data_IF_016999405113
#
_entry.id   IF_016999405113
#
_cell.length_a   1.000
_cell.length_b   1.000
_cell.length_c   1.000
_cell.angle_alpha   90.00
_cell.angle_beta   90.00
_cell.angle_gamma   90.00
#
_symmetry.space_group_name_H-M   'P 1'
#
loop_
_entity.id
_entity.type
_entity.pdbx_description
1 polymer ?
#
# COMPACT_ATOMS: atom_id res chain seq x y z
N UNK A 1 -14.56 8.74 -9.25
CA UNK A 1 -13.67 8.39 -10.96
C UNK A 1 -12.31 8.35 -10.95
N UNK A 2 -11.67 7.18 -11.16
CA UNK A 2 -10.05 7.05 -10.54
C UNK A 2 -9.90 7.99 -11.31
N UNK A 3 -8.25 8.72 -10.98
CA UNK A 3 -7.18 9.63 -10.92
C UNK A 3 -6.17 8.97 -11.69
N UNK A 4 -5.35 9.24 -12.69
CA UNK A 4 -4.71 8.65 -13.27
C UNK A 4 -3.42 10.06 -13.61
N UNK A 5 -2.14 9.29 -13.21
CA UNK A 5 -1.31 10.09 -13.09
C UNK A 5 -0.42 9.95 -14.11
N UNK A 6 0.22 10.84 -15.51
CA UNK A 6 1.10 10.16 -16.45
C UNK A 6 1.78 10.19 -15.98
N UNK A 7 3.20 9.03 -16.32
CA UNK A 7 4.63 9.21 -15.88
C UNK A 7 5.37 9.65 -16.69
N UNK A 8 4.97 9.61 -18.30
CA UNK A 8 5.61 10.05 -19.67
C UNK A 8 5.78 11.50 -19.64
N UNK A 9 4.58 12.68 -19.21
CA UNK A 9 4.37 13.52 -19.44
C UNK A 9 4.29 14.69 -18.05
N UNK A 10 5.76 14.56 -17.22
CA UNK A 10 5.56 15.20 -15.90
C UNK A 10 6.24 16.45 -16.63
N UNK A 11 4.89 17.78 -17.07
CA UNK A 11 4.96 18.82 -16.37
C UNK A 11 4.36 19.31 -15.17
N UNK A 12 4.81 19.79 -14.31
CA UNK A 12 5.05 20.14 -13.04
C UNK A 12 3.95 21.48 -12.65
N UNK A 13 2.14 21.28 -12.51
CA UNK A 13 1.43 22.07 -12.08
C UNK A 13 1.84 21.59 -9.93
N UNK A 14 2.61 21.85 -9.71
CA UNK A 14 2.62 22.18 -8.21
C UNK A 14 1.15 22.54 -7.70
N UNK A 15 0.12 21.57 -7.03
CA UNK A 15 -0.78 21.98 -6.66
C UNK A 15 -0.65 21.26 -5.08
N UNK A 16 -0.59 22.13 -4.41
CA UNK A 16 -0.77 22.10 -3.16
C UNK A 16 -1.75 21.23 -2.50
N UNK A 17 -1.78 20.15 -2.12
CA UNK A 17 -3.17 19.56 -1.45
C UNK A 17 -3.23 19.63 -0.40
N UNK A 18 -3.90 20.68 0.14
CA UNK A 18 -4.35 20.97 1.38
C UNK A 18 -5.32 20.39 2.40
N UNK A 19 -5.33 18.97 3.20
CA UNK A 19 -6.34 18.06 3.52
C UNK A 19 -7.20 18.74 3.61
N UNK A 20 -8.40 18.41 2.83
CA UNK A 20 -9.86 19.60 2.51
C UNK A 20 -10.91 18.87 3.77
N UNK A 21 -10.93 19.14 4.63
CA UNK A 21 -12.49 18.49 6.04
C UNK A 21 -11.61 17.24 6.42
N UNK A 22 -10.59 17.23 6.95
CA UNK A 22 -10.00 15.54 7.87
C UNK A 22 -10.17 14.72 7.05
N UNK A 23 -9.96 14.69 5.84
CA UNK A 23 -9.52 13.72 5.13
C UNK A 23 -7.76 13.36 4.83
N UNK A 24 -7.73 11.93 5.04
CA UNK A 24 -5.93 12.04 5.26
C UNK A 24 -5.96 11.80 3.70
N UNK A 25 -4.49 12.40 2.71
CA UNK A 25 -3.83 13.02 2.27
C UNK A 25 -2.11 11.90 2.03
N UNK A 26 -2.38 10.89 1.29
CA UNK A 26 -0.86 10.78 0.97
C UNK A 26 -0.38 11.67 -0.58
N UNK A 27 0.94 12.66 -0.36
CA UNK A 27 1.53 12.82 -1.09
C UNK A 27 2.90 12.64 -1.02
N UNK A 28 3.16 12.75 -3.05
CA UNK A 28 4.71 12.99 -2.70
C UNK A 28 5.39 14.15 -3.34
N UNK A 29 6.47 14.46 -3.06
CA UNK A 29 6.64 15.49 -3.85
C UNK A 29 8.20 15.64 -4.37
N UNK A 30 8.19 16.23 -5.69
CA UNK A 30 9.90 16.12 -6.41
C UNK A 30 10.74 15.19 -6.51
N UNK A 31 10.23 13.54 -6.16
CA UNK A 31 10.51 12.32 -5.72
C UNK A 31 11.78 12.11 -6.86
N UNK A 32 13.07 12.07 -6.76
CA UNK A 32 13.99 11.23 -7.75
C UNK A 32 14.57 9.97 -6.90
N UNK A 33 14.47 9.30 -8.21
CA UNK A 33 15.82 8.40 -7.81
C UNK A 33 16.51 8.09 -8.88
N UNK A 34 18.08 7.86 -8.40
CA UNK A 34 19.02 7.40 -9.08
C UNK A 34 19.63 5.98 -8.81
N UNK A 35 20.21 5.67 -9.61
CA UNK A 35 21.27 4.62 -9.77
C UNK A 35 22.09 4.69 -10.37
N UNK A 36 23.35 4.72 -9.59
CA UNK A 36 24.27 4.87 -10.32
C UNK A 36 24.74 6.72 -11.22
N UNK A 37 24.70 6.26 -12.20
CA UNK A 37 24.72 7.75 -13.66
C UNK A 37 23.36 7.67 -13.94
N UNK A 38 22.42 6.78 -13.68
CA UNK A 38 21.14 6.34 -14.53
C UNK A 38 19.69 7.14 -13.26
N UNK A 39 19.29 7.86 -13.95
CA UNK A 39 18.00 8.87 -13.57
C UNK A 39 16.71 7.55 -13.91
N UNK A 40 16.71 6.92 -12.59
CA UNK A 40 15.13 6.44 -12.70
C UNK A 40 13.66 6.46 -13.00
N UNK A 41 14.00 7.97 -11.61
CA UNK A 41 12.78 8.57 -11.54
C UNK A 41 13.23 10.12 -11.22
N UNK A 42 12.66 11.15 -12.52
CA UNK A 42 13.25 12.78 -12.01
C UNK A 42 11.91 13.08 -11.77
N UNK A 43 11.97 14.47 -10.52
CA UNK A 43 10.80 15.11 -9.74
C UNK A 43 9.39 14.44 -10.51
N UNK A 44 9.27 13.77 -9.68
CA UNK A 44 7.82 13.04 -9.87
C UNK A 44 7.21 13.55 -8.54
N UNK A 45 5.65 14.07 -8.16
CA UNK A 45 4.77 14.60 -7.46
C UNK A 45 3.62 14.09 -7.86
N UNK A 46 2.59 13.21 -6.69
CA UNK A 46 1.25 13.24 -6.96
C UNK A 46 0.83 12.83 -5.60
N UNK A 47 -0.73 13.03 -5.43
CA UNK A 47 -1.23 13.08 -4.52
C UNK A 47 -2.22 11.59 -4.43
N UNK A 48 -2.46 11.04 -3.19
CA UNK A 48 -4.12 10.60 -2.95
C UNK A 48 -5.02 10.87 -1.76
N UNK A 49 -6.08 10.88 -2.01
CA UNK A 49 -6.86 11.23 -0.85
C UNK A 49 -7.83 10.33 -0.39
N UNK A 50 -8.13 10.00 0.64
CA UNK A 50 -8.75 9.38 1.24
C UNK A 50 -10.04 9.13 0.25
N UNK A 51 -10.32 8.12 0.23
CA UNK A 51 -11.53 7.64 -0.66
C UNK A 51 -11.11 7.21 -2.60
N UNK A 52 -9.98 7.81 -2.81
CA UNK A 52 -9.64 8.35 -4.03
C UNK A 52 -8.73 6.79 -4.95
N UNK A 53 -9.33 6.21 -5.95
CA UNK A 53 -8.20 5.68 -6.91
C UNK A 53 -7.22 6.48 -7.75
N UNK A 54 -5.58 6.10 -7.18
CA UNK A 54 -5.11 6.69 -8.42
C UNK A 54 -3.92 5.47 -9.28
N UNK A 55 -3.94 5.59 -10.17
CA UNK A 55 -3.41 4.85 -11.03
C UNK A 55 -1.84 5.64 -11.66
N UNK A 56 -1.05 5.22 -11.60
CA UNK A 56 0.48 5.21 -12.52
C UNK A 56 0.61 4.57 -13.69
N UNK A 57 0.58 5.56 -14.71
CA UNK A 57 0.57 5.20 -16.31
C UNK A 57 1.91 5.20 -16.99
N UNK A 58 2.29 5.60 -17.53
CA UNK A 58 3.46 5.03 -18.65
C UNK A 58 4.15 3.84 -19.21
N UNK A 59 5.24 4.19 -20.10
CA UNK A 59 5.86 2.49 -20.28
C UNK A 59 6.80 2.39 -20.15
N UNK A 60 6.84 1.35 -19.83
CA UNK A 60 8.21 -0.05 -19.31
C UNK A 60 9.04 0.74 -18.85
N UNK A 61 9.77 0.69 -18.44
CA UNK A 61 11.16 1.73 -17.77
C UNK A 61 10.46 3.21 -17.40
N UNK A 62 9.49 3.43 -17.25
CA UNK A 62 9.22 4.78 -16.81
C UNK A 62 8.87 5.26 -15.32
N UNK A 63 10.01 4.41 -14.53
CA UNK A 63 9.94 4.42 -13.04
C UNK A 63 8.31 4.55 -12.45
N UNK A 64 7.06 3.90 -12.89
CA UNK A 64 6.26 3.66 -11.96
C UNK A 64 6.66 2.54 -10.77
N UNK A 65 6.98 1.48 -10.80
CA UNK A 65 7.17 0.76 -10.24
C UNK A 65 8.22 1.20 -8.69
N UNK A 66 9.05 2.14 -9.53
CA UNK A 66 10.07 2.80 -8.82
C UNK A 66 9.63 3.80 -7.52
N UNK A 67 8.80 4.59 -7.95
CA UNK A 67 7.90 5.40 -7.75
C UNK A 67 6.62 5.21 -7.19
N UNK A 68 6.01 3.71 -7.09
CA UNK A 68 5.44 2.86 -6.22
C UNK A 68 6.03 2.37 -4.71
N UNK A 69 7.59 2.06 -5.00
CA UNK A 69 8.33 1.35 -3.97
C UNK A 69 8.88 2.97 -3.08
N UNK A 70 8.95 4.05 -4.03
CA UNK A 70 9.39 4.87 -2.54
C UNK A 70 8.49 5.38 -2.13
N UNK A 71 7.00 5.11 -2.59
CA UNK A 71 5.79 5.19 -1.82
C UNK A 71 5.14 4.49 -0.68
N UNK A 72 5.93 3.56 -0.69
CA UNK A 72 5.76 2.03 0.11
C UNK A 72 6.87 1.96 1.08
N UNK A 73 7.64 2.92 0.87
CA UNK A 73 8.73 2.59 2.03
C UNK A 73 9.56 1.58 1.48
N UNK A 74 9.29 0.29 1.00
CA UNK A 74 10.37 -0.28 -0.15
C UNK A 74 12.18 0.56 -0.49
N UNK A 75 11.67 1.56 -1.01
CA UNK A 75 13.08 2.24 -1.98
C UNK A 75 12.71 3.78 -0.92
N UNK A 76 13.79 3.84 -0.48
CA UNK A 76 14.40 5.48 -0.15
C UNK A 76 14.15 6.60 -1.55
N UNK A 77 14.11 7.60 -1.35
CA UNK A 77 14.23 8.32 -2.71
C UNK A 77 15.56 9.13 -2.62
N UNK A 78 16.26 9.70 -3.55
CA UNK A 78 17.06 10.41 -3.27
C UNK A 78 16.80 11.94 -2.85
N UNK A 79 16.45 12.20 -3.72
CA UNK A 79 15.94 13.65 -3.55
C UNK A 79 14.35 13.61 -3.45
N UNK A 80 13.54 14.50 -2.52
CA UNK A 80 12.06 14.66 -2.72
C UNK A 80 11.19 14.01 -1.44
N UNK A 81 10.37 14.23 -1.24
CA UNK A 81 9.58 14.24 -0.10
C UNK A 81 8.27 13.35 -0.41
N UNK A 82 7.76 12.68 0.97
CA UNK A 82 6.69 12.15 1.12
C UNK A 82 6.11 11.82 2.05
N UNK A 83 4.95 12.54 2.22
CA UNK A 83 3.79 13.11 3.44
C UNK A 83 2.78 12.35 3.67
N UNK A 84 2.41 11.84 4.76
CA UNK A 84 0.60 11.29 5.24
C UNK A 84 0.25 12.74 5.81
N UNK A 85 -0.17 13.83 4.87
CA UNK A 85 -1.02 14.06 5.78
C UNK A 85 0.21 16.29 6.10
N UNK A 86 0.66 16.20 7.02
CA UNK A 86 1.96 17.19 7.54
C UNK A 86 3.03 16.17 7.52
N UNK A 87 2.71 14.93 7.83
CA UNK A 87 3.89 14.43 8.45
C UNK A 87 4.93 13.65 7.67
N UNK A 88 5.98 13.85 7.58
CA UNK A 88 6.84 13.38 6.30
C UNK A 88 7.56 11.90 6.99
N UNK A 89 7.11 11.27 6.10
CA UNK A 89 7.21 9.46 6.28
C UNK A 89 8.39 9.09 5.19
N UNK A 90 9.40 10.05 4.54
CA UNK A 90 10.22 10.00 3.68
C UNK A 90 11.12 8.89 4.22
N UNK A 91 11.71 9.04 5.51
CA UNK A 91 12.76 7.83 6.00
C UNK A 91 12.13 6.67 6.56
N UNK A 92 10.37 6.72 6.70
CA UNK A 92 10.05 5.75 7.23
C UNK A 92 10.05 4.45 6.93
N UNK A 93 10.32 3.58 6.83
CA UNK A 93 10.28 2.04 6.34
C UNK A 93 9.33 1.55 6.46
N UNK A 94 8.65 0.27 5.73
CA UNK A 94 7.24 -0.34 5.39
C UNK A 94 6.49 -0.43 6.91
N UNK A 95 6.96 -1.22 8.09
CA UNK A 95 6.17 -1.20 8.57
C UNK A 95 5.85 0.13 9.65
N UNK A 96 6.57 1.28 10.07
CA UNK A 96 6.25 2.23 10.59
C UNK A 96 5.05 3.24 9.51
N UNK A 97 5.36 3.21 8.13
CA UNK A 97 3.93 3.06 7.00
C UNK A 97 2.94 2.81 7.19
N UNK A 98 3.03 1.44 7.50
CA UNK A 98 1.90 0.58 7.95
C UNK A 98 1.49 1.11 9.42
N UNK A 99 1.87 1.00 10.38
CA UNK A 99 1.37 1.63 11.94
C UNK A 99 0.62 2.90 11.14
N UNK A 100 0.99 3.65 11.00
CA UNK A 100 0.34 4.92 10.25
C UNK A 100 -0.68 5.05 8.92
N UNK A 101 -1.13 3.55 8.69
CA UNK A 101 -2.46 3.62 7.91
C UNK A 101 -2.28 3.34 6.43
N UNK A 102 -0.49 2.74 6.08
CA UNK A 102 -0.67 2.61 4.68
C UNK A 102 -0.45 0.68 4.64
N UNK A 103 -1.40 0.43 3.90
CA UNK A 103 -1.46 -0.67 3.51
C UNK A 103 -0.39 -0.78 2.14
N UNK A 104 0.35 -2.16 2.17
CA UNK A 104 0.72 -2.61 1.15
C UNK A 104 0.67 -3.70 0.34
N UNK A 105 0.41 -3.89 -0.89
CA UNK A 105 -0.02 -4.86 -1.53
C UNK A 105 0.77 -5.38 -2.59
N UNK A 106 1.69 -6.59 -2.26
CA UNK A 106 2.73 -6.67 -3.17
C UNK A 106 1.64 -7.58 -4.62
N UNK A 107 3.06 -7.17 -5.80
CA UNK A 107 2.51 -7.78 -6.57
C UNK A 107 2.17 -9.23 -6.64
N UNK A 108 3.55 -9.82 -5.98
CA UNK A 108 4.30 -11.62 -5.99
C UNK A 108 3.55 -12.27 -4.97
N UNK A 109 3.08 -13.28 -4.52
CA UNK A 109 2.67 -14.15 -3.55
C UNK A 109 3.04 -14.06 -2.79
N UNK A 110 1.96 -13.25 -1.00
CA UNK A 110 3.03 -12.92 -0.43
C UNK A 110 2.38 -13.89 0.84
N UNK A 111 1.68 -14.72 1.00
CA UNK A 111 1.04 -15.35 2.07
C UNK A 111 1.81 -15.88 2.33
N UNK A 112 1.39 -16.61 3.60
CA UNK A 112 2.29 -17.47 4.43
C UNK A 112 2.11 -18.73 4.88
N UNK A 113 2.52 -19.23 3.70
CA UNK A 113 2.17 -20.66 2.78
C UNK A 113 2.19 -21.67 4.16
N UNK A 114 2.49 -22.13 5.28
CA UNK A 114 2.35 -22.98 6.32
C UNK A 114 1.25 -22.51 7.31
N UNK A 115 1.07 -21.18 7.25
CA UNK A 115 -0.26 -20.84 7.85
C UNK A 115 -1.72 -20.72 7.33
N UNK A 116 -2.93 -21.27 8.23
CA UNK A 116 -4.35 -21.30 7.28
C UNK A 116 -4.42 -20.02 7.51
N UNK A 117 -5.68 -20.00 6.35
CA UNK A 117 -6.12 -18.18 5.78
C UNK A 117 -6.28 -17.55 7.17
N UNK A 118 -7.32 -18.17 7.57
CA UNK A 118 -7.59 -17.33 9.61
C UNK A 118 -6.00 -16.89 10.31
N UNK A 119 -5.37 -18.02 10.27
CA UNK A 119 -4.05 -17.49 10.78
C UNK A 119 -3.04 -16.77 10.21
N UNK A 120 -3.05 -16.72 8.77
CA UNK A 120 -2.55 -15.19 7.52
C UNK A 120 -3.37 -14.02 8.12
N UNK A 121 -4.74 -13.64 8.21
CA UNK A 121 -4.86 -12.48 8.72
C UNK A 121 -5.35 -12.41 10.54
N UNK A 122 -5.37 -13.05 11.62
CA UNK A 122 -5.10 -13.02 12.48
C UNK A 122 -3.69 -12.34 13.27
N UNK A 123 -2.51 -13.19 12.24
CA UNK A 123 -1.01 -12.71 12.30
C UNK A 123 -0.77 -11.03 12.23
N UNK A 124 -2.01 -10.36 11.61
CA UNK A 124 -1.58 -8.90 11.12
C UNK A 124 -2.88 -8.08 11.84
N UNK A 125 -3.89 -8.61 12.38
CA UNK A 125 -4.47 -8.14 13.28
C UNK A 125 -3.38 -8.03 14.89
N UNK A 126 -3.23 -9.22 15.15
CA UNK A 126 -1.99 -9.06 16.57
C UNK A 126 -1.39 -8.17 16.55
N UNK A 127 -0.95 -7.85 15.34
CA UNK A 127 0.06 -6.53 15.32
C UNK A 127 -0.71 -4.66 15.88
N UNK A 128 -1.82 -5.21 15.44
CA UNK A 128 -2.88 -3.94 16.08
C UNK A 128 -2.80 -4.02 17.24
N UNK A 129 -2.90 -2.50 17.86
CA UNK A 129 -3.17 -2.47 19.50
C UNK A 129 -4.58 -2.33 19.61
N UNK A 130 -5.36 -3.01 18.67
CA UNK A 130 -6.84 -3.22 19.16
C UNK A 130 -7.38 -4.35 20.01
N UNK A 131 -8.18 -4.37 20.92
CA UNK A 131 -8.78 -5.23 21.77
C UNK A 131 -9.15 -6.85 21.29
N UNK A 132 -8.85 -7.90 22.07
CA UNK A 132 -9.42 -9.13 21.18
C UNK A 132 -10.33 -9.25 20.51
N UNK A 133 -11.41 -8.51 20.94
CA UNK A 133 -13.07 -8.86 20.75
C UNK A 133 -12.94 -7.81 19.44
N UNK A 134 -12.70 -7.22 19.01
CA UNK A 134 -12.42 -6.12 18.00
C UNK A 134 -11.81 -7.13 16.70
N UNK A 135 -10.38 -7.65 17.43
CA UNK A 135 -9.55 -8.51 16.27
C UNK A 135 -10.51 -10.13 15.74
N UNK A 136 -11.01 -10.52 16.81
CA UNK A 136 -12.16 -11.43 16.20
C UNK A 136 -13.02 -10.95 15.45
N UNK A 137 -14.44 -10.05 15.70
CA UNK A 137 -14.95 -9.58 14.71
C UNK A 137 -14.30 -8.98 13.08
N UNK A 138 -13.23 -8.43 13.56
CA UNK A 138 -12.84 -7.47 12.16
C UNK A 138 -12.09 -8.96 11.35
N UNK A 139 -12.05 -10.03 12.08
CA UNK A 139 -11.55 -11.32 11.43
C UNK A 139 -12.65 -12.08 10.69
N UNK A 140 -13.55 -12.44 11.19
CA UNK A 140 -14.48 -12.84 10.87
C UNK A 140 -15.83 -11.89 9.23
N UNK A 141 -15.15 -10.77 10.03
CA UNK A 141 -15.93 -9.77 8.69
C UNK A 141 -14.99 -10.10 7.67
N UNK A 142 -13.62 -9.99 7.64
CA UNK A 142 -12.81 -10.16 6.87
C UNK A 142 -12.76 -11.64 5.40
N UNK A 143 -13.93 -12.22 6.48
CA UNK A 143 -13.20 -13.79 6.14
C UNK A 143 -14.71 -13.83 5.39
N UNK A 144 -15.69 -13.03 5.89
CA UNK A 144 -16.67 -12.92 4.81
C UNK A 144 -17.16 -12.00 3.85
N UNK A 145 -16.52 -11.21 4.17
CA UNK A 145 -16.31 -10.66 2.61
C UNK A 145 -15.43 -10.77 1.72
N UNK A 146 -14.40 -11.35 1.67
CA UNK A 146 -13.78 -12.30 0.75
C UNK A 146 -14.07 -13.64 0.34
N UNK A 147 -15.11 -13.84 0.87
CA UNK A 147 -15.40 -15.43 0.76
C UNK A 147 -14.59 -16.32 1.02
N UNK A 148 -14.05 -16.70 2.32
CA UNK A 148 -12.76 -17.36 2.51
C UNK A 148 -13.24 -18.38 3.30
N UNK A 149 -14.47 -18.77 3.50
CA UNK A 149 -15.04 -19.45 4.53
C UNK A 149 -14.68 -21.20 4.43
N UNK A 150 -14.61 -21.49 3.15
CA UNK A 150 -15.13 -22.69 3.09
C UNK A 150 -13.06 -23.13 2.86
N UNK A 151 -12.05 -21.94 2.64
CA UNK A 151 -11.02 -22.40 2.26
C UNK A 151 -10.33 -22.05 3.98
N UNK A 152 -11.11 -21.26 4.86
CA UNK A 152 -10.37 -20.67 5.98
C UNK A 152 -9.48 -21.55 7.12
N UNK A 153 -9.70 -22.66 7.13
CA UNK A 153 -8.72 -23.53 7.77
C UNK A 153 -7.47 -24.08 7.03
N UNK A 154 -7.14 -24.06 5.51
CA UNK A 154 -6.67 -24.45 4.37
C UNK A 154 -5.58 -23.69 4.79
N UNK A 155 -4.25 -24.35 4.16
CA UNK A 155 -2.68 -23.62 4.35
C UNK A 155 -2.73 -22.62 3.09
N UNK A 156 -1.80 -22.23 3.17
CA UNK A 156 -1.73 -20.86 1.61
C UNK A 156 -0.92 -21.69 0.91
N UNK A 157 -0.14 -22.96 1.02
CA UNK A 157 0.27 -23.74 -0.03
C UNK A 157 -0.89 -24.43 -0.62
N UNK A 158 -2.20 -24.71 -0.25
CA UNK A 158 -3.19 -25.39 -0.61
C UNK A 158 -4.15 -24.52 -1.55
N UNK A 159 -4.23 -23.25 -1.66
CA UNK A 159 -4.77 -22.04 -1.98
C UNK A 159 -5.11 -21.88 -3.73
N UNK A 160 -5.91 -21.93 -4.59
CA UNK A 160 -5.51 -21.36 -5.36
C UNK A 160 -5.40 -20.11 -5.55
N UNK A 161 -4.90 -20.09 -7.18
CA UNK A 161 -4.97 -18.31 -6.93
C UNK A 161 -5.62 -17.31 -6.94
N UNK A 162 -6.92 -17.71 -6.81
CA UNK A 162 -7.56 -16.23 -6.50
C UNK A 162 -8.07 -16.31 -4.95
N UNK A 163 -8.07 -17.70 -4.45
CA UNK A 163 -8.27 -17.84 -2.96
C UNK A 163 -6.90 -16.95 -2.66
N UNK A 164 -5.81 -17.30 -2.70
CA UNK A 164 -4.66 -16.82 -2.38
C UNK A 164 -4.43 -15.46 -2.33
N UNK A 165 -5.22 -14.21 -3.73
CA UNK A 165 -4.98 -12.97 -3.22
C UNK A 165 -5.87 -12.56 -2.61
N UNK A 166 -7.37 -13.06 -2.38
CA UNK A 166 -8.15 -12.99 -1.78
C UNK A 166 -8.11 -12.40 -0.21
N UNK A 167 -6.96 -13.69 -0.10
CA UNK A 167 -6.21 -13.41 1.48
C UNK A 167 -4.94 -12.57 2.03
N UNK A 168 -4.21 -12.68 0.48
CA UNK A 168 -3.53 -11.36 0.80
C UNK A 168 -4.49 -10.16 0.99
N UNK A 169 -5.21 -9.62 0.38
CA UNK A 169 -6.49 -7.84 0.22
C UNK A 169 -6.59 -8.05 1.53
N UNK A 170 -7.50 -9.53 2.21
CA UNK A 170 -8.13 -9.20 3.46
C UNK A 170 -6.80 -9.00 4.42
N UNK A 171 -5.74 -9.57 4.60
CA UNK A 171 -4.53 -9.54 5.40
C UNK A 171 -4.28 -7.69 5.41
N UNK A 172 -3.99 -7.19 3.92
CA UNK A 172 -3.61 -6.00 3.67
C UNK A 172 -5.03 -4.94 4.53
N UNK A 173 -6.11 -5.57 4.40
CA UNK A 173 -7.14 -4.55 5.02
C UNK A 173 -7.64 -4.67 6.59
N UNK A 174 -6.49 -5.88 7.43
CA UNK A 174 -6.86 -6.30 8.57
C UNK A 174 -6.09 -4.45 9.09
N UNK A 175 -5.10 -4.09 8.75
CA UNK A 175 -4.82 -2.54 9.44
C UNK A 175 -5.52 -1.31 9.37
N UNK A 176 -6.86 -1.31 8.53
CA UNK A 176 -7.43 -0.90 8.50
C UNK A 176 -7.32 1.02 7.94
N UNK A 177 -6.34 0.59 6.39
CA UNK A 177 -5.74 1.24 5.64
C UNK A 177 -6.25 2.72 5.47
#
# INVERSE_FOLDING_TARGET
>A
VPKFVDMSELEIEQQNAVPENGKMVLRTENLVKKYGKRTVVSHVSFDVKQGEIVGLLGPNGAGKTTSFYMTTGLIVPNEGHIYLNDLDITSYPVYKRAQNGIGYLAQEASVFRKMSVEDNIASVLELTKTSPEYQKEKLESLIAEFRLQKVRKNLGDQLSGGERRRTEIARCLAIDP
#
